data_IF_784873060507
#
_entry.id   IF_784873060507
#
_cell.length_a   1.000
_cell.length_b   1.000
_cell.length_c   1.000
_cell.angle_alpha   90.00
_cell.angle_beta   90.00
_cell.angle_gamma   90.00
#
_symmetry.space_group_name_H-M   'P 1'
#
loop_
_entity.id
_entity.type
_entity.pdbx_description
1 polymer ?
#
# COMPACT_ATOMS: atom_id res chain seq x y z
N UNK A 1 16.68 -12.99 15.70
CA UNK A 1 16.46 -12.04 14.95
C UNK A 1 16.05 -12.26 13.14
N UNK A 2 15.26 -12.52 12.54
CA UNK A 2 15.32 -13.02 11.28
C UNK A 2 15.58 -11.46 10.36
N UNK A 3 16.67 -11.43 10.14
CA UNK A 3 16.85 -10.45 9.19
C UNK A 3 16.27 -10.29 8.22
N UNK A 4 14.85 -9.54 7.56
CA UNK A 4 14.41 -9.85 6.28
C UNK A 4 15.67 -9.17 5.31
N UNK A 5 14.67 -9.68 3.63
CA UNK A 5 16.12 -9.19 2.86
C UNK A 5 15.55 -7.31 2.61
N UNK A 6 14.78 -6.90 2.71
CA UNK A 6 14.15 -5.49 3.26
C UNK A 6 15.25 -4.67 3.98
N UNK A 7 15.54 -5.47 5.07
CA UNK A 7 16.90 -4.41 5.94
C UNK A 7 18.13 -4.45 5.37
N UNK A 8 18.34 -5.97 4.54
CA UNK A 8 19.73 -5.55 3.85
C UNK A 8 19.41 -4.25 2.80
N UNK A 9 18.36 -4.53 2.14
CA UNK A 9 18.42 -3.38 0.97
C UNK A 9 18.36 -2.32 1.41
N UNK A 10 17.97 -2.04 2.70
CA UNK A 10 17.70 -0.81 3.11
C UNK A 10 19.62 -0.06 3.60
N UNK A 11 20.47 -0.97 4.29
CA UNK A 11 21.26 -0.63 4.65
C UNK A 11 22.06 -0.28 3.42
N UNK A 12 21.86 -1.53 2.34
CA UNK A 12 22.66 -1.02 1.09
C UNK A 12 22.22 0.49 0.13
N UNK A 13 21.13 0.99 0.31
CA UNK A 13 20.60 2.03 -0.26
C UNK A 13 21.14 3.27 1.07
N UNK A 14 21.33 2.98 2.02
CA UNK A 14 21.33 3.94 3.04
C UNK A 14 22.72 4.15 2.67
N UNK A 15 23.14 6.17 2.14
CA UNK A 15 24.15 6.62 1.74
C UNK A 15 25.52 6.37 3.07
N UNK A 16 25.13 6.81 4.01
CA UNK A 16 26.20 6.62 5.38
C UNK A 16 26.94 4.79 5.35
N UNK A 17 25.67 4.12 5.02
CA UNK A 17 26.09 2.92 5.68
C UNK A 17 26.90 2.41 4.34
N UNK A 18 25.83 2.06 3.07
CA UNK A 18 26.62 1.41 1.73
C UNK A 18 26.67 0.28 1.23
N UNK A 19 25.71 -0.95 2.70
CA UNK A 19 26.47 -2.09 2.93
C UNK A 19 27.56 -2.43 3.91
N UNK A 20 27.47 -1.68 4.72
CA UNK A 20 28.67 -1.58 5.66
C UNK A 20 28.07 -2.63 7.05
N UNK A 21 28.96 -4.01 7.48
CA UNK A 21 28.33 -4.75 8.15
C UNK A 21 27.59 -5.64 7.45
N UNK A 22 27.58 -6.02 6.11
CA UNK A 22 27.10 -6.71 5.49
C UNK A 22 27.90 -8.07 5.53
N UNK A 23 27.61 -9.03 5.28
CA UNK A 23 28.15 -10.34 4.68
C UNK A 23 27.87 -10.41 3.35
N UNK A 24 28.85 -10.99 2.92
CA UNK A 24 28.36 -11.40 1.17
C UNK A 24 27.28 -11.81 0.83
N UNK A 25 26.95 -12.86 1.60
CA UNK A 25 25.69 -13.31 1.25
C UNK A 25 24.05 -12.29 1.80
N UNK A 26 24.48 -11.61 2.81
CA UNK A 26 23.30 -10.50 2.99
C UNK A 26 23.37 -9.23 2.13
N UNK A 27 24.41 -9.36 1.50
CA UNK A 27 24.70 -8.32 0.04
C UNK A 27 23.55 -8.75 -0.86
N UNK A 28 24.14 -10.19 -1.35
CA UNK A 28 23.17 -10.73 -2.63
C UNK A 28 21.64 -10.28 -2.44
N UNK A 29 21.19 -11.16 -0.74
CA UNK A 29 20.17 -10.83 -0.94
C UNK A 29 19.36 -9.59 -0.88
N UNK A 30 20.13 -8.57 -0.73
CA UNK A 30 19.37 -6.78 -0.69
C UNK A 30 19.99 -6.65 -1.89
N UNK A 31 20.53 -7.21 -2.75
CA UNK A 31 20.88 -6.66 -4.32
C UNK A 31 19.53 -7.20 -5.36
N UNK A 32 19.26 -8.89 -4.53
CA UNK A 32 17.95 -9.06 -5.30
C UNK A 32 17.05 -8.56 -4.93
N UNK A 33 16.63 -8.45 -3.70
CA UNK A 33 15.41 -7.74 -3.07
C UNK A 33 15.40 -6.07 -4.13
N UNK A 34 15.93 -5.31 -4.14
CA UNK A 34 16.31 -4.39 -4.55
C UNK A 34 15.84 -4.45 -5.93
N UNK A 35 16.49 -6.01 -6.71
CA UNK A 35 15.83 -6.05 -8.54
C UNK A 35 14.80 -6.40 -8.67
N UNK A 36 14.41 -6.79 -6.91
CA UNK A 36 12.72 -7.07 -7.71
C UNK A 36 11.53 -6.52 -7.39
N UNK A 37 11.96 -5.44 -6.70
CA UNK A 37 11.37 -4.33 -6.41
C UNK A 37 11.34 -3.16 -7.74
N UNK A 38 12.39 -3.19 -8.31
CA UNK A 38 12.31 -2.48 -9.52
C UNK A 38 11.42 -3.06 -10.52
N UNK A 39 11.36 -4.52 -10.72
CA UNK A 39 10.56 -4.98 -12.03
C UNK A 39 8.94 -4.77 -11.34
N UNK A 40 8.71 -4.27 -10.06
CA UNK A 40 7.34 -3.82 -9.47
C UNK A 40 7.22 -2.62 -9.76
N UNK A 41 8.07 -1.93 -9.81
CA UNK A 41 7.62 -0.09 -10.17
C UNK A 41 7.37 0.34 -12.15
N UNK A 42 6.44 0.29 -12.30
CA UNK A 42 6.13 0.00 -13.66
C UNK A 42 7.03 1.55 -14.31
N UNK A 43 7.74 2.30 -13.78
CA UNK A 43 7.86 3.53 -14.01
C UNK A 43 9.25 3.61 -13.97
N UNK A 44 9.62 2.74 -13.60
CA UNK A 44 11.64 2.63 -13.84
C UNK A 44 11.97 1.44 -14.43
N UNK A 45 13.05 2.15 -15.14
CA UNK A 45 13.79 1.31 -15.89
C UNK A 45 14.79 0.14 -15.04
N UNK A 46 14.66 -0.85 -14.78
CA UNK A 46 15.39 -2.20 -14.05
C UNK A 46 16.73 -2.24 -14.58
N UNK A 47 16.93 -1.78 -15.84
CA UNK A 47 18.35 -1.79 -16.63
C UNK A 47 19.25 -0.53 -15.65
N UNK A 48 18.83 0.56 -15.87
CA UNK A 48 19.35 1.86 -15.33
C UNK A 48 19.30 2.08 -13.60
N UNK A 49 18.52 0.96 -13.19
CA UNK A 49 18.35 1.23 -11.94
C UNK A 49 19.89 0.51 -11.19
N UNK A 50 19.87 -1.02 -11.86
CA UNK A 50 21.43 -1.47 -11.50
C UNK A 50 22.50 -0.77 -12.29
N UNK A 51 22.74 -0.35 -13.13
CA UNK A 51 23.82 0.61 -13.28
C UNK A 51 23.98 2.17 -12.32
N UNK A 52 22.88 2.49 -12.23
CA UNK A 52 23.13 3.27 -10.92
C UNK A 52 23.41 2.73 -9.69
N UNK A 53 22.88 1.57 -9.37
CA UNK A 53 22.94 0.85 -8.33
C UNK A 53 24.72 0.53 -7.92
N UNK A 54 25.47 0.32 -9.06
CA UNK A 54 26.69 0.37 -9.19
C UNK A 54 27.58 1.49 -9.06
N UNK A 55 27.08 2.39 -9.41
CA UNK A 55 27.96 3.63 -9.73
C UNK A 55 27.99 3.99 -8.05
N UNK A 56 26.58 3.96 -8.19
CA UNK A 56 26.30 4.47 -6.08
C UNK A 56 27.01 3.58 -5.14
N UNK A 57 27.79 2.44 -5.39
CA UNK A 57 28.26 1.53 -4.72
C UNK A 57 29.86 2.02 -4.31
N UNK A 58 29.89 2.34 -5.92
CA UNK A 58 31.30 2.17 -6.56
C UNK A 58 32.09 3.91 -6.36
N UNK A 59 31.05 4.62 -5.68
CA UNK A 59 31.12 5.80 -5.69
C UNK A 59 31.79 6.64 -6.98
N UNK A 60 31.00 6.44 -8.28
CA UNK A 60 31.44 6.88 -9.55
C UNK A 60 30.34 8.03 -9.98
N UNK A 61 30.88 8.55 -10.92
CA UNK A 61 30.47 9.54 -11.88
C UNK A 61 29.20 10.98 -10.67
N UNK A 62 28.20 11.02 -11.03
CA UNK A 62 27.22 11.62 -9.84
C UNK A 62 28.23 11.53 -8.42
N UNK A 63 27.98 10.21 -7.76
CA UNK A 63 27.98 10.13 -6.61
C UNK A 63 29.31 10.05 -6.14
N UNK A 64 30.63 10.42 -6.81
CA UNK A 64 31.94 11.32 -6.37
C UNK A 64 31.85 12.37 -6.15
N UNK A 65 30.89 13.00 -6.46
CA UNK A 65 30.43 14.75 -6.63
C UNK A 65 30.66 15.11 -4.71
N UNK A 66 31.56 16.08 -4.61
CA UNK A 66 31.70 16.73 -3.11
C UNK A 66 30.67 17.06 -2.47
N UNK A 67 29.38 18.04 -3.05
CA UNK A 67 28.32 18.05 -2.78
C UNK A 67 27.29 16.90 -1.85
N UNK A 68 27.72 15.34 -3.12
CA UNK A 68 26.51 14.57 -2.95
C UNK A 68 26.79 13.88 -2.07
N UNK A 69 28.32 13.61 -1.68
CA UNK A 69 29.33 12.95 -0.31
C UNK A 69 29.36 13.92 1.06
N UNK A 70 28.93 14.91 1.07
CA UNK A 70 28.96 15.67 2.00
C UNK A 70 27.45 16.04 2.73
N UNK A 71 26.24 15.90 1.49
CA UNK A 71 24.97 15.25 2.16
C UNK A 71 25.10 14.10 2.11
N UNK A 72 25.18 13.38 2.24
CA UNK A 72 25.45 11.62 2.29
C UNK A 72 25.64 11.62 3.83
N UNK A 73 26.87 12.54 4.15
CA UNK A 73 27.02 12.16 5.55
C UNK A 73 26.86 12.76 6.33
N UNK A 74 25.72 14.26 6.48
CA UNK A 74 25.55 14.91 6.84
C UNK A 74 24.12 14.26 7.75
N UNK A 75 24.57 14.35 9.27
CA UNK A 75 23.26 13.73 9.85
C UNK A 75 21.73 14.38 10.47
N UNK A 76 22.06 15.68 9.77
CA UNK A 76 20.68 16.11 9.59
C UNK A 76 20.22 15.89 8.42
N UNK A 77 20.59 15.24 7.65
CA UNK A 77 19.85 14.92 6.46
C UNK A 77 19.75 13.25 6.49
N UNK A 78 18.03 13.05 6.44
CA UNK A 78 17.77 11.61 6.39
C UNK A 78 18.48 10.82 5.60
N UNK A 79 18.97 9.77 4.87
CA UNK A 79 18.68 8.41 3.66
C UNK A 79 17.39 8.86 2.74
N UNK A 80 15.87 8.69 3.56
CA UNK A 80 14.95 9.14 2.57
C UNK A 80 15.31 10.62 1.75
N UNK A 81 15.13 11.53 2.57
CA UNK A 81 15.61 12.93 2.33
C UNK A 81 16.53 13.12 1.04
N UNK A 82 17.71 12.51 1.50
CA UNK A 82 19.14 12.09 0.43
C UNK A 82 18.21 11.91 -1.08
N UNK A 83 17.71 10.62 -1.08
CA UNK A 83 16.98 10.24 -2.45
C UNK A 83 16.01 10.89 -2.44
N UNK A 84 15.02 11.70 -2.33
CA UNK A 84 14.35 12.45 -2.82
C UNK A 84 14.53 14.04 -3.04
N UNK A 85 15.69 14.41 -3.02
CA UNK A 85 16.12 15.88 -2.60
C UNK A 85 17.01 15.63 -4.00
N UNK A 86 17.81 14.90 -3.69
CA UNK A 86 19.38 14.82 -4.32
C UNK A 86 19.38 14.31 -5.73
N UNK A 87 18.74 12.65 -5.33
CA UNK A 87 19.10 12.06 -6.36
C UNK A 87 17.44 11.99 -7.52
N UNK A 88 16.78 12.60 -7.43
CA UNK A 88 15.70 12.55 -8.12
C UNK A 88 15.24 12.46 -9.73
N UNK A 89 16.60 12.52 -10.26
CA UNK A 89 16.77 12.43 -11.95
C UNK A 89 17.22 10.71 -12.17
N UNK A 90 17.26 9.81 -10.44
CA UNK A 90 18.16 8.62 -10.74
C UNK A 90 16.83 7.65 -10.65
N UNK A 91 16.37 6.77 -11.60
CA UNK A 91 15.83 5.52 -11.15
C UNK A 91 15.94 5.01 -9.83
N UNK A 92 17.50 5.01 -9.46
CA UNK A 92 17.77 4.13 -8.43
C UNK A 92 16.74 4.90 -7.15
N UNK A 93 16.67 6.33 -7.27
CA UNK A 93 15.92 7.35 -6.13
C UNK A 93 14.51 6.78 -6.41
N UNK A 94 13.88 6.29 -6.81
CA UNK A 94 12.45 5.71 -6.49
C UNK A 94 12.85 4.49 -6.03
N UNK A 95 13.09 3.52 -6.09
CA UNK A 95 13.73 1.97 -5.60
C UNK A 95 14.02 2.22 -4.03
N UNK A 96 14.78 3.31 -4.18
CA UNK A 96 16.11 3.53 -2.31
C UNK A 96 14.59 4.37 -1.54
N UNK A 97 13.55 5.39 -1.78
CA UNK A 97 12.76 5.66 -1.14
C UNK A 97 11.78 4.97 -0.59
N UNK A 98 11.67 3.84 -2.04
CA UNK A 98 10.21 2.84 -1.57
C UNK A 98 10.56 2.12 -0.44
N UNK A 99 11.95 1.67 -0.84
CA UNK A 99 13.07 0.57 0.41
C UNK A 99 12.93 1.54 2.09
N UNK A 100 13.60 2.60 1.78
CA UNK A 100 13.59 3.40 2.99
C UNK A 100 12.13 3.98 3.39
N UNK A 101 11.31 4.12 2.92
CA UNK A 101 10.00 4.66 3.65
C UNK A 101 8.66 3.82 3.70
N UNK A 102 9.34 2.26 3.28
CA UNK A 102 8.52 0.87 3.83
C UNK A 102 8.78 0.83 5.34
N UNK A 103 7.61 0.65 6.11
CA UNK A 103 7.36 0.18 7.23
C UNK A 103 8.11 -1.29 7.82
N UNK A 104 8.58 -1.38 8.70
CA UNK A 104 9.35 -2.92 8.77
C UNK A 104 8.24 -3.75 8.91
N UNK A 105 7.21 -3.66 9.32
CA UNK A 105 6.07 -4.30 9.76
C UNK A 105 5.70 -5.69 8.19
N UNK A 106 6.49 -6.56 8.37
CA UNK A 106 6.83 -7.83 7.60
C UNK A 106 5.66 -8.60 7.87
N UNK A 107 4.36 -8.00 8.42
CA UNK A 107 3.23 -8.85 8.88
C UNK A 107 1.88 -8.36 7.61
N UNK A 108 2.05 -7.26 7.61
CA UNK A 108 0.57 -6.34 6.89
C UNK A 108 1.24 -6.37 5.29
N UNK A 109 2.28 -6.23 4.49
CA UNK A 109 3.03 -6.23 3.27
C UNK A 109 2.75 -7.56 2.51
N UNK A 110 3.18 -8.31 3.36
CA UNK A 110 2.89 -9.78 2.66
C UNK A 110 1.75 -10.41 2.62
N UNK A 111 0.37 -9.95 3.08
CA UNK A 111 -1.01 -9.95 2.93
C UNK A 111 -1.33 -9.13 1.56
N UNK A 112 -0.58 -8.43 1.34
CA UNK A 112 -1.07 -7.43 0.35
C UNK A 112 -0.30 -7.78 -1.23
N UNK A 113 0.84 -8.36 -1.43
CA UNK A 113 1.57 -9.06 -2.15
C UNK A 113 1.29 -10.28 -2.74
N UNK A 114 0.99 -11.17 -1.43
CA UNK A 114 0.32 -12.41 -1.97
C UNK A 114 -1.56 -12.66 -2.21
N UNK A 115 -1.67 -11.69 -1.70
CA UNK A 115 -3.05 -11.36 -2.06
C UNK A 115 -3.06 -10.81 -3.87
N UNK A 116 -2.46 -9.69 -3.83
CA UNK A 116 -2.04 -9.53 -5.79
C UNK A 116 -1.41 -10.16 -6.58
N UNK A 117 -0.71 -11.43 -6.18
CA UNK A 117 -0.48 -12.46 -7.18
C UNK A 117 -1.52 -13.43 -7.23
N UNK A 118 -2.64 -13.60 -6.41
CA UNK A 118 -2.97 -14.60 -6.14
C UNK A 118 -4.62 -14.24 -7.31
N UNK A 119 -4.83 -12.41 -7.13
CA UNK A 119 -5.82 -11.94 -7.94
C UNK A 119 -5.33 -12.16 -9.66
N UNK A 120 -4.34 -11.93 -9.54
CA UNK A 120 -3.80 -12.03 -11.73
C UNK A 120 -3.99 -13.59 -11.94
N UNK A 121 -3.85 -14.65 -11.47
CA UNK A 121 -3.65 -15.48 -11.80
C UNK A 121 -4.59 -16.76 -11.91
N UNK A 122 -5.53 -16.67 -10.39
CA UNK A 122 -6.51 -17.49 -10.32
C UNK A 122 -7.86 -17.43 -10.18
N UNK A 123 -8.50 -16.19 -10.07
CA UNK A 123 -9.90 -15.94 -9.50
C UNK A 123 -10.74 -14.90 -10.47
N UNK A 124 -10.51 -15.41 -11.55
CA UNK A 124 -11.42 -14.80 -12.83
C UNK A 124 -12.21 -16.12 -13.43
N UNK A 125 -12.75 -16.80 -12.76
CA UNK A 125 -13.53 -17.65 -12.92
C UNK A 125 -14.47 -18.46 -12.56
N UNK A 126 -14.74 -17.69 -10.81
CA UNK A 126 -15.56 -18.67 -10.11
C UNK A 126 -16.39 -18.28 -9.00
N UNK A 127 -16.61 -16.83 -9.18
CA UNK A 127 -18.35 -16.29 -8.70
C UNK A 127 -18.98 -15.51 -9.85
N UNK A 128 -19.73 -15.98 -10.29
CA UNK A 128 -20.84 -15.67 -11.27
C UNK A 128 -21.36 -14.17 -10.60
N UNK A 129 -21.01 -13.77 -10.83
CA UNK A 129 -21.90 -11.91 -10.41
C UNK A 129 -23.51 -12.58 -9.75
N UNK A 130 -24.45 -13.18 -10.87
CA UNK A 130 -25.64 -13.49 -9.63
C UNK A 130 -25.61 -13.93 -7.81
N UNK A 131 -24.92 -14.56 -7.99
CA UNK A 131 -24.42 -14.86 -6.07
C UNK A 131 -24.22 -13.81 -5.44
N UNK A 132 -23.43 -13.09 -5.93
CA UNK A 132 -22.77 -11.93 -5.00
C UNK A 132 -23.88 -11.28 -4.46
N UNK A 133 -24.66 -10.89 -5.50
CA UNK A 133 -26.00 -9.76 -5.67
C UNK A 133 -27.09 -10.27 -4.42
N UNK A 134 -27.27 -11.56 -4.50
CA UNK A 134 -28.22 -12.27 -3.61
C UNK A 134 -27.93 -12.52 -2.12
N UNK A 135 -26.54 -12.00 -2.11
CA UNK A 135 -25.88 -12.32 -0.48
C UNK A 135 -26.58 -11.20 -0.52
N UNK A 136 -26.00 -10.12 -0.78
CA UNK A 136 -25.49 -8.63 -0.42
C UNK A 136 -27.60 -8.06 -0.17
N UNK A 137 -28.37 -8.52 -1.26
CA UNK A 137 -29.89 -8.55 -1.26
C UNK A 137 -30.50 -8.87 0.14
N UNK A 138 -29.81 -10.23 0.50
CA UNK A 138 -30.51 -10.64 2.22
C UNK A 138 -29.72 -10.51 2.78
N UNK A 139 -28.50 -10.30 3.00
CA UNK A 139 -27.90 -9.24 3.87
C UNK A 139 -28.29 -8.06 4.73
N UNK A 140 -28.70 -7.29 3.53
CA UNK A 140 -29.49 -5.83 4.08
C UNK A 140 -30.38 -5.84 4.18
N UNK A 141 -31.31 -6.71 3.65
CA UNK A 141 -33.01 -7.43 4.27
C UNK A 141 -32.76 -7.59 5.69
N UNK A 142 -31.92 -8.35 6.23
CA UNK A 142 -31.87 -9.06 7.55
C UNK A 142 -31.78 -8.14 8.32
N UNK A 143 -30.96 -7.15 8.01
CA UNK A 143 -30.69 -5.72 8.70
C UNK A 143 -31.68 -4.95 9.35
N UNK A 144 -32.60 -4.65 7.88
CA UNK A 144 -33.47 -3.92 7.82
C UNK A 144 -34.58 -4.60 8.85
N UNK A 145 -34.87 -5.86 8.73
CA UNK A 145 -36.41 -6.86 9.87
C UNK A 145 -35.19 -6.99 11.03
N UNK A 146 -34.31 -6.84 11.53
CA UNK A 146 -33.31 -6.71 13.01
C UNK A 146 -33.66 -4.99 13.53
N UNK A 147 -33.42 -4.68 12.70
CA UNK A 147 -33.76 -3.11 13.19
C UNK A 147 -35.05 -2.81 13.58
N UNK A 148 -36.04 -3.01 12.33
CA UNK A 148 -37.54 -2.79 12.93
C UNK A 148 -37.74 -3.77 14.04
N UNK A 149 -37.46 -4.80 14.10
CA UNK A 149 -37.98 -6.00 15.59
C UNK A 149 -37.47 -4.84 16.94
N UNK A 150 -36.45 -4.54 16.51
CA UNK A 150 -35.83 -3.61 18.10
C UNK A 150 -36.35 -2.56 18.00
N UNK A 151 -36.54 -2.23 17.23
CA UNK A 151 -37.87 -0.76 17.08
C UNK A 151 -39.41 -0.82 17.96
N UNK A 152 -39.64 -1.91 17.50
CA UNK A 152 -41.16 -2.73 17.66
C UNK A 152 -41.31 -3.07 19.40
N UNK A 153 -39.86 -3.43 19.75
CA UNK A 153 -39.81 -3.81 20.77
C UNK A 153 -40.10 -2.20 21.76
N UNK A 154 -39.21 -1.39 21.49
CA UNK A 154 -38.80 -0.05 22.09
C UNK A 154 -40.15 0.58 22.15
N UNK A 155 -40.91 0.51 21.34
CA UNK A 155 -42.45 1.36 21.56
C UNK A 155 -43.88 -0.14 22.26
N UNK A 156 -43.66 -1.29 22.18
CA UNK A 156 -44.77 -1.50 22.69
C UNK A 156 -44.06 -2.08 24.15
N UNK A 157 -42.75 -1.82 24.60
CA UNK A 157 -42.87 -1.03 26.10
C UNK A 157 -43.22 0.03 26.64
N UNK A 158 -43.22 0.96 25.86
CA UNK A 158 -43.74 2.45 26.00
C UNK A 158 -45.01 3.12 25.71
N UNK A 159 -46.00 2.03 25.27
CA UNK A 159 -47.36 2.49 24.99
C UNK A 159 -47.98 2.65 26.31
N UNK A 160 -47.16 3.48 27.13
CA UNK A 160 -48.46 4.23 28.31
C UNK A 160 -48.28 5.43 27.32
N UNK A 161 -49.43 5.93 26.53
CA UNK A 161 -50.15 6.88 25.62
C UNK A 161 -48.91 7.83 24.76
N UNK A 162 -48.75 7.97 23.46
CA UNK A 162 -49.50 9.31 22.59
C UNK A 162 -49.40 8.95 21.47
N UNK A 163 -51.07 8.87 20.85
CA UNK A 163 -51.73 9.58 19.77
C UNK A 163 -50.61 9.68 18.73
N UNK A 164 -51.32 8.83 17.36
CA UNK A 164 -50.48 8.78 16.40
C UNK A 164 -51.31 9.82 15.13
N UNK A 165 -51.02 11.25 15.67
CA UNK A 165 -51.17 12.39 14.53
C UNK A 165 -50.54 12.32 13.49
N UNK A 166 -51.25 12.20 12.33
CA UNK A 166 -50.65 12.43 11.11
C UNK A 166 -49.48 13.14 10.54
N UNK A 167 -49.24 12.26 9.43
CA UNK A 167 -48.52 13.23 8.22
C UNK A 167 -48.88 12.47 6.79
N UNK A 168 -49.30 13.57 6.04
CA UNK A 168 -49.87 12.73 4.54
C UNK A 168 -48.55 12.78 3.78
N UNK A 169 -48.92 11.74 3.14
CA UNK A 169 -47.88 11.78 1.79
C UNK A 169 -48.58 12.38 1.07
N UNK A 170 -47.50 13.60 0.40
CA UNK A 170 -47.71 14.29 -0.57
C UNK A 170 -46.71 13.95 -1.61
N UNK A 171 -46.91 13.00 -2.71
CA UNK A 171 -46.04 12.66 -4.07
C UNK A 171 -47.04 13.49 -5.03
N UNK A 172 -46.71 14.70 -6.02
CA UNK A 172 -46.83 15.24 -7.08
C UNK A 172 -45.77 15.51 -7.64
N UNK A 173 -45.69 15.00 -8.71
CA UNK A 173 -45.45 15.65 -9.86
C UNK A 173 -44.73 14.10 -10.78
N UNK A 174 -45.15 14.16 -11.77
CA UNK A 174 -46.25 14.26 -12.64
C UNK A 174 -46.32 13.47 -13.90
N UNK A 175 -48.10 13.37 -14.47
CA UNK A 175 -48.12 13.05 -15.86
C UNK A 175 -47.90 11.59 -16.62
N UNK A 176 -48.93 11.19 -16.92
CA UNK A 176 -49.41 10.53 -18.35
C UNK A 176 -50.19 9.79 -18.12
N UNK A 177 -51.37 9.32 -19.37
CA UNK A 177 -52.28 8.73 -19.31
C UNK A 177 -53.78 8.95 -18.94
N UNK A 178 -55.07 10.05 -19.47
CA UNK A 178 -55.28 9.86 -20.80
C UNK A 178 -56.09 11.79 -20.63
#
# INVERSE_FOLDING_TARGET
MCFKPIHFSANILDPKLKGKHLSAGEIVQGLQYIHSLARHLSNVDENKVLENLADFRSNSGFWDMQFVQDSAINPNISPVVFWKGICTEFPLGFVAEAVLTMPATSAATERSFSSYGNIHTKKRNRLSVKRAGMLTYVSHNLKLFSATADKIKIVTNNDKSLNFFGYKANDEITRGFH
#
